data_IF_976597386037
#
_entry.id   IF_976597386037
#
_cell.length_a   1.000
_cell.length_b   1.000
_cell.length_c   1.000
_cell.angle_alpha   90.00
_cell.angle_beta   90.00
_cell.angle_gamma   90.00
#
_symmetry.space_group_name_H-M   'P 1'
#
loop_
_entity.id
_entity.type
_entity.pdbx_description
1 polymer ?
#
# COMPACT_ATOMS: atom_id res chain seq x y z
N UNK A 1 5.24 5.41 -2.98
CA UNK A 1 4.65 5.78 -2.44
C UNK A 1 4.46 7.30 -2.58
N UNK A 2 3.17 7.80 -2.41
CA UNK A 2 2.34 9.12 -2.73
C UNK A 2 1.16 9.53 -2.39
N UNK A 3 0.06 8.53 -2.48
CA UNK A 3 -1.33 8.96 -1.81
C UNK A 3 -1.12 9.11 -0.52
N UNK A 4 -0.60 8.84 0.28
CA UNK A 4 -0.76 9.35 1.66
C UNK A 4 -0.42 10.54 2.01
N UNK A 5 0.91 11.10 0.84
CA UNK A 5 1.29 12.69 1.16
C UNK A 5 -0.01 13.63 0.67
N UNK A 6 -1.73 12.83 0.15
CA UNK A 6 -2.73 13.58 -0.31
C UNK A 6 -3.92 13.69 0.89
N UNK A 7 -4.74 14.99 0.66
CA UNK A 7 -6.07 14.71 1.26
C UNK A 7 -6.40 14.18 0.36
N UNK A 8 -7.77 13.14 1.20
CA UNK A 8 -8.33 12.04 0.79
C UNK A 8 -9.67 12.52 -0.93
N UNK A 9 -9.95 14.20 -0.77
CA UNK A 9 -10.46 14.54 -1.86
C UNK A 9 -9.50 14.08 -3.32
N UNK A 10 -8.41 14.88 -3.32
CA UNK A 10 -6.98 14.79 -3.91
C UNK A 10 -6.92 13.43 -4.15
N UNK A 11 -6.92 12.26 -3.73
CA UNK A 11 -6.66 10.65 -3.70
C UNK A 11 -7.66 10.58 -4.74
N UNK A 12 -8.86 10.52 -4.63
CA UNK A 12 -9.90 10.49 -5.22
C UNK A 12 -10.08 11.00 -6.34
N UNK A 13 -9.94 12.41 -6.68
CA UNK A 13 -9.52 12.88 -8.17
C UNK A 13 -8.19 11.90 -8.69
N UNK A 14 -7.69 11.86 -8.20
CA UNK A 14 -6.45 11.21 -9.07
C UNK A 14 -6.88 9.78 -9.20
N UNK A 15 -7.51 9.28 -8.51
CA UNK A 15 -7.61 7.70 -8.82
C UNK A 15 -8.57 8.00 -10.01
N UNK A 16 -9.74 8.56 -9.78
CA UNK A 16 -10.75 8.85 -11.02
C UNK A 16 -10.07 9.29 -12.58
N UNK A 17 -8.88 9.75 -12.49
CA UNK A 17 -8.14 10.42 -13.20
C UNK A 17 -6.81 9.57 -13.76
N UNK A 18 -6.47 8.63 -13.02
CA UNK A 18 -6.07 7.42 -13.54
C UNK A 18 -6.93 6.75 -13.95
N UNK A 19 -7.89 6.38 -13.56
CA UNK A 19 -9.21 5.37 -14.35
C UNK A 19 -9.48 6.09 -15.80
N UNK A 20 -9.65 7.10 -15.87
CA UNK A 20 -9.74 8.02 -17.00
C UNK A 20 -8.53 7.75 -18.19
N UNK A 21 -7.03 7.91 -17.61
CA UNK A 21 -6.06 8.19 -19.13
C UNK A 21 -5.78 6.53 -19.37
N UNK A 22 -6.16 5.53 -18.50
CA UNK A 22 -5.56 4.03 -18.55
C UNK A 22 -6.52 3.73 -19.81
N UNK A 23 -5.81 3.12 -20.60
CA UNK A 23 -6.27 2.33 -21.95
C UNK A 23 -7.27 0.87 -21.34
N UNK A 24 -7.73 0.42 -21.95
CA UNK A 24 -9.25 -0.80 -21.23
C UNK A 24 -7.98 -1.94 -21.33
N UNK A 25 -8.37 -2.42 -19.95
CA UNK A 25 -7.44 -3.44 -19.87
C UNK A 25 -6.17 -2.75 -18.83
N UNK A 26 -5.57 -1.88 -18.88
CA UNK A 26 -4.84 -1.21 -17.88
C UNK A 26 -4.76 -1.21 -16.73
N UNK A 27 -3.46 -1.21 -16.09
CA UNK A 27 -3.03 -1.58 -14.56
C UNK A 27 -2.77 -0.46 -13.67
N UNK A 28 -3.77 -0.02 -12.96
CA UNK A 28 -3.35 0.86 -11.54
C UNK A 28 -2.61 0.24 -10.98
N UNK A 29 -1.22 0.18 -10.28
CA UNK A 29 -0.44 0.02 -9.62
C UNK A 29 0.02 0.96 -8.53
N UNK A 30 -0.77 0.99 -6.87
CA UNK A 30 -0.20 1.70 -6.20
C UNK A 30 1.09 1.11 -5.28
N UNK A 31 2.01 1.25 -4.72
CA UNK A 31 2.81 0.95 -3.46
C UNK A 31 3.23 1.69 -2.35
N UNK A 32 2.33 1.39 -1.03
CA UNK A 32 1.99 2.30 -0.19
C UNK A 32 2.09 1.36 1.36
N UNK A 33 2.24 1.72 2.27
CA UNK A 33 1.93 0.91 3.43
C UNK A 33 0.70 0.38 4.09
N UNK A 34 0.38 -0.29 4.76
CA UNK A 34 -0.57 -1.57 5.05
C UNK A 34 -1.43 -0.11 5.38
N UNK A 35 -3.05 -0.08 5.10
CA UNK A 35 -4.41 0.03 5.55
C UNK A 35 -4.10 -0.11 7.12
N UNK A 36 -4.68 0.35 8.02
CA UNK A 36 -4.91 0.39 9.91
C UNK A 36 -5.49 -1.24 9.94
N UNK A 37 -6.62 -1.29 9.28
CA UNK A 37 -7.24 -2.96 9.27
C UNK A 37 -6.65 -4.06 8.73
N UNK A 38 -4.95 -4.02 8.37
CA UNK A 38 -4.32 -5.15 7.96
C UNK A 38 -3.49 -5.17 9.25
N UNK A 39 -3.01 -3.72 9.59
CA UNK A 39 -1.69 -3.72 11.19
C UNK A 39 -2.56 -4.26 12.48
N UNK A 40 -1.62 -5.11 12.89
CA UNK A 40 -1.82 -5.32 14.11
C UNK A 40 -1.97 -4.07 15.47
N UNK A 41 -2.28 -4.19 16.40
CA UNK A 41 -2.65 -2.63 17.04
C UNK A 41 -1.14 -2.28 17.42
N UNK A 42 0.00 -3.05 17.70
CA UNK A 42 1.18 -1.98 18.31
C UNK A 42 1.72 -1.38 17.18
N UNK A 43 1.82 -2.46 15.93
CA UNK A 43 2.17 -1.32 14.47
C UNK A 43 1.54 -0.33 14.14
N UNK A 44 0.08 -0.53 14.02
CA UNK A 44 -0.84 0.94 14.30
C UNK A 44 -0.28 1.94 14.97
N UNK A 45 -0.47 1.80 16.31
CA UNK A 45 0.15 2.34 17.04
C UNK A 45 1.50 3.43 16.86
N UNK A 46 2.42 2.54 16.04
CA UNK A 46 3.61 3.29 16.24
C UNK A 46 3.94 4.11 15.05
N UNK A 47 2.98 3.61 13.61
CA UNK A 47 2.62 4.40 12.82
C UNK A 47 1.85 5.90 12.80
N UNK A 48 1.12 5.52 14.16
CA UNK A 48 0.34 7.00 14.18
C UNK A 48 1.17 7.68 15.02
N UNK A 49 2.16 7.18 15.95
CA UNK A 49 3.28 8.17 17.16
C UNK A 49 3.99 8.54 15.69
N UNK A 50 4.54 8.02 14.25
CA UNK A 50 5.73 8.13 14.07
C UNK A 50 5.13 9.90 12.73
N UNK A 51 3.30 9.45 12.31
CA UNK A 51 2.66 10.31 11.65
C UNK A 51 2.65 11.43 12.14
N UNK A 52 2.65 11.64 13.84
CA UNK A 52 2.62 12.69 14.65
C UNK A 52 3.72 13.84 15.05
N UNK A 53 5.01 12.49 15.33
CA UNK A 53 6.52 13.40 14.98
C UNK A 53 7.12 13.87 13.82
N UNK A 54 6.88 13.32 12.53
CA UNK A 54 7.22 13.36 11.67
C UNK A 54 6.04 14.60 10.50
N UNK A 55 5.23 14.70 11.08
CA UNK A 55 4.17 16.50 10.86
C UNK A 55 3.87 15.68 9.46
N UNK A 56 3.43 14.32 9.25
CA UNK A 56 2.44 13.93 7.65
C UNK A 56 0.52 13.78 8.41
N UNK A 57 0.43 14.81 7.95
CA UNK A 57 -1.22 14.90 8.61
C UNK A 57 -1.95 14.00 7.62
N UNK A 58 -1.83 13.68 6.73
CA UNK A 58 -2.66 12.83 5.71
C UNK A 58 -2.29 11.81 5.93
N UNK A 59 -1.43 10.89 6.35
CA UNK A 59 -1.30 9.34 6.40
C UNK A 59 -1.93 8.51 6.80
N UNK A 60 -2.34 8.95 8.37
CA UNK A 60 -3.21 8.16 9.02
C UNK A 60 -4.54 8.10 8.08
N UNK A 61 -5.20 9.14 7.93
CA UNK A 61 -6.44 9.20 7.19
C UNK A 61 -6.20 8.34 6.29
N UNK A 62 -5.26 8.07 5.59
CA UNK A 62 -4.84 7.16 3.91
C UNK A 62 -5.32 6.01 4.42
N UNK A 63 -4.09 5.58 5.81
CA UNK A 63 -4.55 4.00 6.09
C UNK A 63 -5.74 3.63 6.62
N UNK A 64 -6.82 4.38 6.86
CA UNK A 64 -7.92 4.45 7.61
C UNK A 64 -9.11 4.41 6.06
N UNK A 65 -8.72 4.41 5.19
CA UNK A 65 -9.84 4.36 4.15
C UNK A 65 -9.66 2.49 3.47
N UNK A 66 -10.93 2.39 2.94
CA UNK A 66 -11.05 0.79 2.10
C UNK A 66 -10.20 1.56 0.95
N UNK A 67 -9.57 0.68 0.79
CA UNK A 67 -8.54 0.69 -0.97
C UNK A 67 -9.63 0.11 -1.97
N UNK A 68 -10.05 -0.73 -1.67
CA UNK A 68 -10.63 -1.13 -2.92
C UNK A 68 -12.09 -0.15 -2.97
N UNK A 69 -12.66 0.16 -1.84
CA UNK A 69 -14.29 1.40 -1.69
C UNK A 69 -13.42 2.47 -2.72
N UNK A 70 -12.22 3.16 -2.59
CA UNK A 70 -11.52 4.32 -3.53
C UNK A 70 -11.60 3.96 -4.90
N UNK A 71 -11.08 2.59 -5.44
CA UNK A 71 -10.98 1.88 -6.37
C UNK A 71 -12.02 1.34 -7.09
N UNK A 72 -12.92 1.02 -6.68
CA UNK A 72 -14.63 1.21 -7.24
C UNK A 72 -15.49 2.63 -7.81
N UNK A 73 -14.81 3.44 -6.33
CA UNK A 73 -15.74 4.89 -6.71
C UNK A 73 -14.69 5.79 -7.54
N UNK A 74 -13.90 5.17 -8.04
CA UNK A 74 -12.66 5.73 -8.93
C UNK A 74 -13.18 5.01 -10.28
N UNK A 75 -14.18 4.30 -10.69
CA UNK A 75 -14.67 3.43 -11.83
C UNK A 75 -13.96 2.04 -12.39
N UNK A 76 -13.30 1.57 -11.35
CA UNK A 76 -12.54 0.48 -11.30
C UNK A 76 -13.40 -0.90 -10.77
N UNK A 77 -13.68 -2.03 -11.58
CA UNK A 77 -14.67 -3.03 -11.62
C UNK A 77 -13.86 -3.42 -10.00
N UNK A 78 -15.16 -4.24 -8.82
CA UNK A 78 -14.68 -4.34 -7.62
C UNK A 78 -14.01 -5.81 -7.60
N UNK A 79 -14.01 -6.72 -8.66
CA UNK A 79 -13.61 -8.06 -8.39
C UNK A 79 -12.14 -7.64 -9.75
N UNK A 80 -12.36 -6.68 -10.34
CA UNK A 80 -10.45 -5.89 -10.22
C UNK A 80 -9.87 -5.70 -9.58
N UNK A 81 -10.52 -5.45 -8.33
CA UNK A 81 -9.41 -4.76 -7.00
C UNK A 81 -8.09 -6.42 -6.83
N UNK A 82 -6.90 -6.05 -7.03
CA UNK A 82 -5.76 -7.06 -5.99
C UNK A 82 -5.34 -5.98 -4.98
N UNK A 83 -4.63 -6.73 -4.26
CA UNK A 83 -3.55 -6.28 -3.14
C UNK A 83 -2.43 -7.42 -2.94
N UNK A 84 -1.44 -6.71 -2.18
CA UNK A 84 -0.30 -7.70 -1.78
C UNK A 84 0.50 -7.16 -1.21
N UNK A 85 0.76 -7.57 0.17
CA UNK A 85 1.89 -7.24 1.16
C UNK A 85 3.12 -7.67 0.20
N UNK A 86 3.74 -6.97 0.47
CA UNK A 86 5.44 -7.22 -0.65
C UNK A 86 6.55 -6.99 0.87
N UNK A 87 7.20 -7.96 0.88
CA UNK A 87 8.25 -7.79 2.32
C UNK A 87 9.38 -6.42 2.01
N UNK A 88 9.57 -5.70 3.09
CA UNK A 88 10.78 -4.72 2.43
C UNK A 88 12.16 -5.75 2.39
N UNK A 89 12.93 -5.38 1.27
CA UNK A 89 13.95 -5.52 1.20
C UNK A 89 14.94 -4.00 0.99
N UNK A 90 15.92 -3.89 2.16
CA UNK A 90 16.92 -3.08 2.28
C UNK A 90 18.32 -2.86 1.30
N UNK A 91 18.31 -4.21 0.92
CA UNK A 91 19.04 -4.45 0.70
C UNK A 91 19.30 -5.95 -0.08
N UNK A 92 19.08 -6.70 -0.74
CA UNK A 92 19.50 -8.16 -1.01
C UNK A 92 20.45 -8.42 -2.30
N UNK A 93 20.93 -9.05 -2.35
CA UNK A 93 22.01 -9.18 -3.29
C UNK A 93 21.37 -10.35 -4.48
N UNK A 94 21.25 -10.46 -5.39
CA UNK A 94 20.69 -11.08 -6.74
C UNK A 94 20.44 -12.32 -6.52
N UNK A 95 21.57 -13.39 -6.27
CA UNK A 95 21.29 -14.30 -6.01
C UNK A 95 20.97 -15.37 -4.68
N UNK A 96 20.49 -13.98 -3.67
CA UNK A 96 19.61 -14.38 -2.17
C UNK A 96 18.47 -13.73 -2.88
N UNK A 97 17.82 -13.36 -3.48
CA UNK A 97 17.00 -12.78 -4.02
C UNK A 97 15.60 -13.51 -4.17
N UNK A 98 15.80 -14.26 -4.26
CA UNK A 98 14.39 -15.65 -4.83
C UNK A 98 14.12 -16.33 -2.79
N UNK A 99 15.09 -16.27 -2.23
CA UNK A 99 15.17 -16.89 -0.67
C UNK A 99 14.43 -15.73 0.04
N UNK A 100 14.86 -14.16 -0.13
CA UNK A 100 14.65 -13.17 0.41
C UNK A 100 12.82 -12.95 0.16
N UNK A 101 12.38 -13.02 -1.36
CA UNK A 101 10.62 -12.82 -1.62
C UNK A 101 9.80 -13.97 -1.05
N UNK A 102 10.94 -15.23 -0.59
CA UNK A 102 10.07 -16.57 0.01
C UNK A 102 9.89 -16.16 1.60
N UNK A 103 10.76 -15.89 1.99
CA UNK A 103 10.75 -15.92 3.42
C UNK A 103 9.67 -15.00 4.10
N UNK A 104 9.15 -16.30 5.26
CA UNK A 104 8.22 -14.98 5.93
C UNK A 104 9.00 -14.14 6.56
N UNK A 105 8.66 -12.90 6.55
CA UNK A 105 9.51 -12.20 7.42
C UNK A 105 9.55 -12.10 9.46
N UNK A 106 10.21 -12.94 9.84
CA UNK A 106 10.59 -13.62 11.21
C UNK A 106 11.21 -12.13 11.82
N UNK A 107 10.55 -11.98 13.10
CA UNK A 107 11.06 -11.46 13.94
C UNK A 107 11.92 -11.51 14.49
N UNK A 108 13.32 -10.71 14.48
CA UNK A 108 14.58 -10.67 14.76
C UNK A 108 14.70 -10.68 16.37
N UNK A 109 14.75 -11.40 17.15
CA UNK A 109 15.40 -11.84 18.28
C UNK A 109 16.71 -11.18 18.85
N UNK A 110 17.52 -10.96 17.68
CA UNK A 110 18.72 -10.41 18.63
C UNK A 110 18.86 -8.85 18.43
N UNK A 111 18.37 -8.17 17.25
CA UNK A 111 18.06 -7.04 17.12
C UNK A 111 17.40 -5.93 17.66
N UNK A 112 16.28 -6.51 18.70
CA UNK A 112 15.12 -6.24 19.45
C UNK A 112 14.40 -5.06 18.04
N UNK A 113 14.93 -5.26 17.17
CA UNK A 113 13.81 -4.29 15.80
C UNK A 113 12.32 -5.15 15.32
N UNK A 114 11.62 -4.74 15.72
CA UNK A 114 10.34 -4.85 14.38
C UNK A 114 10.00 -3.80 13.46
N UNK A 115 11.23 -3.44 12.82
CA UNK A 115 11.35 -1.97 12.23
C UNK A 115 11.79 -3.26 11.04
N UNK A 116 12.34 -4.63 11.38
CA UNK A 116 12.45 -5.39 9.89
C UNK A 116 11.18 -5.66 9.15
N UNK A 117 10.69 -5.15 9.65
CA UNK A 117 8.91 -5.80 8.90
C UNK A 117 8.00 -5.02 8.95
N UNK A 118 8.22 -3.75 8.90
CA UNK A 118 7.15 -2.90 7.76
C UNK A 118 7.18 -3.14 6.51
N UNK A 119 6.52 -4.19 6.25
CA UNK A 119 6.14 -4.83 4.78
C UNK A 119 5.28 -3.72 3.69
N UNK A 120 5.64 -3.89 2.47
CA UNK A 120 5.24 -2.97 1.87
C UNK A 120 3.95 -3.39 1.04
N UNK A 121 2.88 -2.39 1.14
CA UNK A 121 1.30 -2.66 0.68
C UNK A 121 1.48 -2.47 -0.73
N UNK A 122 0.95 -3.31 -1.65
CA UNK A 122 0.51 -3.31 -3.28
C UNK A 122 -0.39 -3.30 -3.13
N UNK A 123 -1.63 -2.04 -4.34
CA UNK A 123 -2.95 -2.35 -4.36
C UNK A 123 -2.84 -1.89 -5.54
N UNK A 124 -4.37 -1.92 -6.27
CA UNK A 124 -4.19 -1.34 -7.54
C UNK A 124 -5.50 -2.21 -8.30
N UNK A 125 -6.10 -1.73 -9.24
CA UNK A 125 -7.19 -2.11 -10.26
C UNK A 125 -7.16 -2.44 -11.73
N UNK A 126 -7.80 -3.50 -11.94
CA UNK A 126 -7.59 -3.71 -13.89
C UNK A 126 -8.79 -2.33 -14.44
N UNK A 127 -8.44 -1.77 -15.30
CA UNK A 127 -9.52 -1.13 -16.19
C UNK A 127 -10.21 -2.00 -16.77
N UNK A 128 -11.78 -1.58 -17.02
CA UNK A 128 -12.39 -3.41 -17.79
C UNK A 128 -12.23 -3.08 -19.76
N UNK A 129 -11.83 -4.43 -19.67
CA UNK A 129 -11.88 -4.46 -21.32
C UNK A 129 -13.20 -3.83 -21.86
N UNK A 130 -13.21 -3.56 -22.86
CA UNK A 130 -14.07 -2.89 -23.80
C UNK A 130 -14.48 -4.10 -24.59
N UNK A 131 -15.67 -4.81 -24.28
CA UNK A 131 -16.26 -5.30 -25.55
C UNK A 131 -16.67 -4.85 -26.66
#
# INVERSE_FOLDING_TARGET
>A
MFLHELPNKTIREFLAEAHRVLKPGGILLNMELPPNAALAPYDAFYLDWDCYYNNEPYYKNFRDQDYQELCTTAGFPGDAFFQAVMPRYTYVEEEHFREAVSSDAEFNEDTGRLSAVIEWYGFGARKQLVT
#
